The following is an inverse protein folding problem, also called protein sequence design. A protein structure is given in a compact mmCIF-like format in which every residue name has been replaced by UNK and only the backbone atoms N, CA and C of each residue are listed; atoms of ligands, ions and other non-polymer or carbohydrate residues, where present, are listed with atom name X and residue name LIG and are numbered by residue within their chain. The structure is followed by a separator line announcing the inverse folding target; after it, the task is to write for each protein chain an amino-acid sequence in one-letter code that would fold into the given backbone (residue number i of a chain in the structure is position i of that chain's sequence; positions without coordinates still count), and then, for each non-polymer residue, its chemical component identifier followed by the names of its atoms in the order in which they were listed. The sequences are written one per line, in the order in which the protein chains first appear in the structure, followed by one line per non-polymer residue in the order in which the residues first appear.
data_IF_620859548059
#
_entry.id   IF_620859548059
#
_cell.length_a   1.000
_cell.length_b   1.000
_cell.length_c   1.000
_cell.angle_alpha   90.00
_cell.angle_beta   90.00
_cell.angle_gamma   90.00
#
_symmetry.space_group_name_H-M   'P 1'
#
loop_
_entity.id
_entity.type
_entity.pdbx_description
1 polymer ?
#
# COMPACT_ATOMS: atom_id res chain seq x y z
N UNK A 1 45.30 13.04 -54.21
CA UNK A 1 45.59 12.06 -52.88
C UNK A 1 44.60 12.65 -51.99
N UNK A 2 42.96 12.11 -51.95
CA UNK A 2 42.57 11.09 -50.94
C UNK A 2 42.83 11.22 -49.51
N UNK A 3 41.52 11.52 -49.02
CA UNK A 3 41.06 10.83 -47.59
C UNK A 3 41.20 12.32 -46.91
N UNK A 4 40.89 12.72 -45.60
CA UNK A 4 39.40 12.41 -45.06
C UNK A 4 38.99 13.09 -43.95
N UNK A 5 38.58 13.47 -43.42
CA UNK A 5 37.68 14.80 -42.37
C UNK A 5 37.21 13.82 -40.91
N UNK A 6 37.48 14.60 -40.08
CA UNK A 6 36.62 14.41 -39.06
C UNK A 6 36.32 15.58 -38.05
N UNK A 7 35.84 15.97 -37.68
CA UNK A 7 34.55 17.35 -37.03
C UNK A 7 35.08 16.46 -35.24
N UNK A 8 34.74 17.36 -34.57
CA UNK A 8 35.15 17.24 -32.69
C UNK A 8 33.75 18.66 -32.34
N UNK A 9 32.81 18.15 -32.23
CA UNK A 9 32.00 19.35 -31.91
C UNK A 9 31.55 18.81 -30.38
N UNK A 10 32.12 19.44 -29.08
CA UNK A 10 32.31 18.74 -27.91
C UNK A 10 30.67 19.23 -27.04
N UNK A 11 29.45 18.25 -27.55
CA UNK A 11 28.49 18.84 -26.60
C UNK A 11 28.36 18.58 -25.70
N UNK A 12 28.10 19.93 -24.71
CA UNK A 12 28.28 19.35 -23.15
C UNK A 12 26.81 19.30 -22.70
N UNK A 13 26.37 17.86 -22.77
CA UNK A 13 25.41 17.72 -22.43
C UNK A 13 25.10 17.62 -20.55
N UNK A 14 24.61 18.81 -20.77
CA UNK A 14 23.26 18.72 -19.60
C UNK A 14 22.31 17.77 -18.94
N UNK A 15 23.04 16.91 -17.87
CA UNK A 15 21.98 16.37 -17.65
C UNK A 15 20.89 17.22 -16.50
N UNK A 16 19.80 17.28 -17.85
CA UNK A 16 18.36 18.40 -16.44
C UNK A 16 17.94 17.32 -15.81
N UNK A 17 18.19 17.05 -14.37
CA UNK A 17 17.31 15.91 -13.54
C UNK A 17 16.08 16.27 -13.77
N UNK A 18 15.16 16.35 -14.06
CA UNK A 18 13.53 16.35 -13.95
C UNK A 18 13.18 15.82 -12.84
N UNK A 19 12.82 16.63 -11.84
CA UNK A 19 12.37 16.46 -11.02
C UNK A 19 11.04 15.50 -10.98
N UNK A 20 11.43 14.33 -9.76
CA UNK A 20 10.40 13.06 -10.19
C UNK A 20 8.71 13.94 -9.29
N UNK A 21 8.35 14.12 -10.45
CA UNK A 21 6.83 14.31 -10.22
C UNK A 21 6.38 13.36 -9.59
N UNK A 22 6.47 13.63 -7.91
CA UNK A 22 5.89 13.01 -6.80
C UNK A 22 4.16 13.22 -7.14
N UNK A 23 3.32 12.12 -7.40
CA UNK A 23 1.88 12.24 -7.36
C UNK A 23 1.33 12.36 -6.29
N UNK A 24 0.92 13.74 -5.67
CA UNK A 24 0.25 13.96 -4.38
C UNK A 24 -0.73 14.43 -4.80
N UNK A 25 -2.09 13.02 -3.67
CA UNK A 25 -3.42 13.35 -3.95
C UNK A 25 -3.68 14.75 -3.07
N UNK A 26 -4.82 15.35 -3.78
CA UNK A 26 -5.30 16.20 -2.55
C UNK A 26 -6.84 16.00 -3.00
N UNK A 27 -8.01 16.50 -1.80
CA UNK A 27 -9.21 16.93 -1.29
C UNK A 27 -9.44 17.98 -1.33
N UNK A 28 -10.83 18.27 -2.23
CA UNK A 28 -11.43 19.52 -1.77
C UNK A 28 -12.87 18.90 -1.52
N UNK A 29 -13.59 19.93 -0.74
CA UNK A 29 -15.10 19.78 -0.56
C UNK A 29 -15.83 20.61 -0.85
N UNK A 30 -16.77 20.82 -2.24
CA UNK A 30 -17.49 22.08 -2.88
C UNK A 30 -18.84 22.18 -1.90
N UNK A 31 -19.32 23.33 -1.81
CA UNK A 31 -20.33 24.15 -1.50
C UNK A 31 -21.68 23.15 -1.10
N UNK A 32 -21.63 21.82 -1.59
CA UNK A 32 -22.62 21.14 -1.26
C UNK A 32 -22.17 19.67 -0.06
N UNK A 33 -21.03 20.11 0.10
CA UNK A 33 -20.39 19.00 1.03
C UNK A 33 -19.84 17.91 0.24
N UNK A 34 -19.95 17.70 -0.95
CA UNK A 34 -19.15 16.47 -1.46
C UNK A 34 -18.01 16.78 -2.16
N UNK A 35 -17.40 15.85 -1.84
CA UNK A 35 -15.61 15.24 -1.78
C UNK A 35 -15.08 14.97 -3.09
N UNK A 36 -14.62 15.77 -3.31
CA UNK A 36 -13.31 15.51 -4.63
C UNK A 36 -12.00 15.56 -4.62
N UNK A 37 -11.11 14.42 -5.51
CA UNK A 37 -10.33 14.31 -5.11
C UNK A 37 -9.12 14.11 -6.37
N UNK A 38 -8.31 14.71 -6.58
CA UNK A 38 -7.39 15.08 -7.61
C UNK A 38 -6.26 14.65 -7.33
N UNK A 39 -5.32 14.33 -8.61
CA UNK A 39 -3.86 14.69 -8.91
C UNK A 39 -3.18 15.04 -8.62
N UNK A 40 -3.12 16.31 -8.42
CA UNK A 40 -2.57 17.64 -8.33
C UNK A 40 -3.22 19.09 -7.81
N UNK A 41 -2.63 19.80 -6.93
CA UNK A 41 -2.91 21.29 -6.36
C UNK A 41 -3.99 21.78 -7.78
N UNK A 42 -2.90 22.05 -9.19
CA UNK A 42 -3.26 22.78 -10.50
C UNK A 42 -4.75 21.97 -10.17
N UNK A 43 -5.50 20.71 -9.98
CA UNK A 43 -6.33 20.29 -10.33
C UNK A 43 -7.38 21.08 -9.66
N UNK A 44 -7.64 21.37 -8.48
CA UNK A 44 -8.55 21.98 -7.64
C UNK A 44 -8.50 23.34 -8.10
N UNK A 45 -10.33 23.64 -8.16
CA UNK A 45 -10.46 25.02 -8.30
C UNK A 45 -10.33 26.21 -7.60
N UNK A 46 -10.05 27.32 -7.74
CA UNK A 46 -8.82 28.25 -7.12
C UNK A 46 -9.80 28.42 -5.58
N UNK A 47 -11.22 28.38 -5.95
CA UNK A 47 -12.07 29.16 -4.72
C UNK A 47 -11.75 27.95 -3.23
N UNK A 48 -11.60 26.47 -3.50
CA UNK A 48 -11.44 25.77 -2.74
C UNK A 48 -9.90 25.03 -2.54
N UNK A 49 -8.67 25.88 -3.05
CA UNK A 49 -7.47 25.08 -3.37
C UNK A 49 -6.88 25.77 -1.30
N UNK A 50 -7.34 26.79 -0.81
CA UNK A 50 -7.14 26.97 -0.01
C UNK A 50 -7.24 26.18 1.42
N UNK A 51 -8.57 25.04 0.89
CA UNK A 51 -9.32 24.42 2.36
C UNK A 51 -8.68 23.04 1.21
N UNK A 52 -7.98 22.92 0.61
CA UNK A 52 -7.50 21.45 0.24
C UNK A 52 -6.66 20.58 1.09
N UNK A 53 -6.87 19.44 1.04
CA UNK A 53 -6.11 18.90 2.09
C UNK A 53 -5.67 17.95 1.62
N UNK A 54 -4.05 17.83 1.45
CA UNK A 54 -3.01 17.08 0.90
C UNK A 54 -3.24 15.51 1.63
N UNK A 55 -3.64 14.64 1.14
CA UNK A 55 -3.51 13.57 1.04
C UNK A 55 -2.36 12.35 1.11
N UNK A 56 -1.49 12.32 2.25
CA UNK A 56 -0.64 11.58 2.44
C UNK A 56 -1.25 10.06 2.60
N UNK A 57 -0.88 9.23 1.73
CA UNK A 57 -1.12 7.92 1.64
C UNK A 57 -0.27 7.07 3.08
N UNK A 58 0.49 7.64 3.54
CA UNK A 58 1.55 7.63 4.57
C UNK A 58 0.91 7.41 5.87
N UNK A 59 0.67 5.94 6.28
CA UNK A 59 0.01 6.12 7.43
C UNK A 59 1.58 5.28 8.10
N UNK A 60 2.00 6.85 8.88
CA UNK A 60 3.39 6.65 9.26
C UNK A 60 3.12 6.22 10.50
N UNK A 61 3.31 5.39 11.97
CA UNK A 61 2.95 5.31 12.88
C UNK A 61 3.46 6.54 13.58
N UNK A 62 2.82 7.10 14.75
CA UNK A 62 3.20 7.97 15.38
C UNK A 62 4.52 8.09 16.25
N UNK A 63 5.78 9.05 15.76
CA UNK A 63 6.68 8.29 16.27
C UNK A 63 7.03 7.82 17.91
N UNK A 64 7.09 6.24 17.94
CA UNK A 64 7.25 5.79 19.03
C UNK A 64 8.58 5.46 19.19
N UNK A 65 9.49 5.52 20.29
CA UNK A 65 11.20 5.97 20.67
C UNK A 65 11.10 4.18 20.16
N UNK A 66 11.96 3.94 19.50
CA UNK A 66 12.70 2.44 18.98
C UNK A 66 12.51 1.85 20.41
N UNK A 67 11.43 0.58 20.27
CA UNK A 67 11.00 -0.28 21.18
C UNK A 67 12.40 -1.17 21.06
N UNK A 68 13.44 -1.59 21.66
CA UNK A 68 14.58 -2.83 21.38
C UNK A 68 14.06 -4.15 21.38
N UNK A 69 14.24 -4.83 20.12
CA UNK A 69 14.17 -6.29 20.36
C UNK A 69 12.92 -7.15 21.27
N UNK A 70 12.58 -7.96 19.53
CA UNK A 70 11.21 -8.37 19.91
C UNK A 70 11.03 -9.42 18.34
N UNK A 71 10.51 -10.95 18.53
CA UNK A 71 10.79 -11.94 18.08
C UNK A 71 11.10 -12.25 16.40
N UNK A 72 12.17 -13.11 16.26
CA UNK A 72 12.11 -13.56 14.61
C UNK A 72 11.44 -13.43 14.05
N UNK A 73 11.20 -12.48 12.88
CA UNK A 73 10.25 -12.25 11.59
C UNK A 73 10.49 -13.41 11.13
N UNK A 74 9.63 -14.59 11.06
CA UNK A 74 9.77 -15.76 10.29
C UNK A 74 10.05 -15.61 8.87
N UNK A 75 10.38 -15.98 7.86
CA UNK A 75 11.54 -15.56 6.89
C UNK A 75 10.20 -15.86 6.18
N UNK A 76 9.70 -14.92 4.66
CA UNK A 76 9.17 -15.12 3.75
C UNK A 76 9.66 -16.31 3.26
N UNK A 77 8.65 -17.25 2.91
CA UNK A 77 8.59 -18.95 2.20
C UNK A 77 7.56 -18.93 0.78
N UNK A 78 7.92 -19.52 -0.03
CA UNK A 78 6.88 -19.92 -1.21
C UNK A 78 6.96 -18.93 -2.22
N UNK A 79 7.04 -19.20 -3.75
CA UNK A 79 6.54 -18.30 -4.78
C UNK A 79 4.69 -18.77 -4.66
N UNK A 80 4.50 -17.54 -5.63
CA UNK A 80 3.43 -17.71 -5.70
C UNK A 80 2.93 -17.25 -6.93
N UNK A 81 1.74 -17.23 -8.03
CA UNK A 81 1.12 -16.62 -8.90
C UNK A 81 -0.07 -16.26 -8.54
N UNK A 82 -0.69 -14.89 -8.83
CA UNK A 82 -1.53 -13.91 -8.71
C UNK A 82 -2.11 -14.15 -9.81
N UNK A 83 -3.09 -14.83 -10.28
CA UNK A 83 -3.73 -13.97 -11.54
C UNK A 83 -5.22 -13.38 -11.50
N UNK A 84 -5.36 -11.76 -12.19
CA UNK A 84 -6.45 -10.75 -12.00
C UNK A 84 -6.61 -10.18 -13.44
N UNK A 85 -7.67 -9.80 -13.61
CA UNK A 85 -8.03 -9.05 -14.96
C UNK A 85 -7.62 -8.09 -15.04
N UNK A 86 -6.68 -7.92 -16.08
CA UNK A 86 -6.48 -6.52 -16.36
C UNK A 86 -7.35 -5.30 -16.58
N UNK A 87 -7.07 -3.91 -16.54
CA UNK A 87 -7.80 -3.09 -16.03
C UNK A 87 -8.97 -3.07 -14.65
N UNK A 88 -8.81 -4.58 -13.93
CA UNK A 88 -9.55 -4.26 -12.90
C UNK A 88 -8.85 -4.40 -11.68
N UNK A 89 -9.66 -3.92 -10.57
CA UNK A 89 -8.96 -4.02 -9.27
C UNK A 89 -7.89 -5.70 -8.83
N UNK A 90 -6.75 -5.94 -8.28
CA UNK A 90 -6.04 -7.20 -7.71
C UNK A 90 -6.71 -7.81 -6.36
N UNK A 91 -7.71 -8.35 -6.05
CA UNK A 91 -8.57 -9.15 -5.43
C UNK A 91 -7.69 -10.50 -4.92
N UNK A 92 -7.39 -10.34 -4.08
CA UNK A 92 -6.14 -12.13 -3.20
C UNK A 92 -7.17 -12.25 -2.06
N UNK A 93 -6.85 -14.07 -2.48
CA UNK A 93 -7.42 -15.37 -0.97
C UNK A 93 -6.40 -14.93 -0.44
N UNK A 94 -6.56 -14.54 1.31
CA UNK A 94 -5.19 -14.26 1.78
C UNK A 94 -6.21 -15.39 3.29
N UNK A 95 -4.94 -16.05 3.39
CA UNK A 95 -5.25 -17.19 4.50
C UNK A 95 -4.83 -16.32 5.70
N UNK A 96 -5.36 -16.61 6.78
CA UNK A 96 -5.03 -15.78 8.25
C UNK A 96 -4.88 -17.12 8.99
N UNK A 97 -3.84 -17.07 9.89
CA UNK A 97 -3.72 -18.31 10.73
C UNK A 97 -3.75 -19.35 10.29
N UNK A 98 -3.51 -19.64 9.25
CA UNK A 98 -3.53 -20.87 8.58
C UNK A 98 -4.76 -22.00 8.35
N UNK A 99 -5.75 -20.86 8.62
CA UNK A 99 -7.30 -21.51 8.73
C UNK A 99 -8.53 -20.69 8.04
N UNK A 100 -8.39 -19.60 8.11
CA UNK A 100 -9.15 -18.49 7.65
C UNK A 100 -9.42 -18.10 6.62
N UNK A 101 -9.79 -17.74 5.20
CA UNK A 101 -9.71 -17.28 4.07
C UNK A 101 -10.29 -15.85 4.07
N UNK A 102 -9.27 -14.79 3.86
CA UNK A 102 -10.08 -13.52 3.28
C UNK A 102 -9.81 -12.48 2.26
N UNK A 103 -10.44 -12.10 1.50
CA UNK A 103 -10.49 -11.34 0.53
C UNK A 103 -9.88 -10.54 0.39
N UNK A 104 -8.80 -10.00 0.40
CA UNK A 104 -7.97 -8.32 0.42
C UNK A 104 -7.71 -7.89 -0.89
N UNK A 105 -7.70 -6.79 -1.13
CA UNK A 105 -7.39 -6.01 -2.14
C UNK A 105 -5.70 -5.53 -2.26
N UNK A 106 -4.81 -5.95 -3.20
CA UNK A 106 -3.56 -5.92 -3.23
C UNK A 106 -3.00 -4.76 -3.68
N UNK A 107 -2.64 -4.05 -2.57
CA UNK A 107 -2.65 -1.98 -2.66
C UNK A 107 -0.86 -1.66 -2.05
N UNK A 108 -0.38 -1.39 -2.86
CA UNK A 108 1.05 -1.03 -3.64
C UNK A 108 1.14 0.66 -3.06
N UNK A 109 -0.40 1.28 -2.56
CA UNK A 109 -0.02 2.28 -1.64
C UNK A 109 -0.13 2.56 -0.87
N UNK A 110 -0.51 1.03 0.04
CA UNK A 110 -0.72 1.04 1.67
C UNK A 110 0.59 0.44 2.06
N UNK A 111 0.52 1.49 3.26
CA UNK A 111 2.48 0.90 4.00
C UNK A 111 1.86 -0.18 4.76
N UNK A 112 0.54 -0.40 5.54
CA UNK A 112 0.49 -1.42 6.37
C UNK A 112 -1.00 -2.13 5.51
N UNK A 113 -0.65 -3.40 6.16
CA UNK A 113 -2.26 -4.46 5.80
C UNK A 113 -2.71 -4.36 6.66
N UNK A 114 -4.13 -4.07 6.41
CA UNK A 114 -5.40 -3.63 7.20
C UNK A 114 -6.72 -4.69 6.47
N UNK A 115 -7.16 -4.95 8.08
CA UNK A 115 -8.11 -6.36 7.36
C UNK A 115 -9.54 -5.36 8.68
N UNK A 116 -10.47 -6.10 8.22
CA UNK A 116 -11.69 -5.75 8.96
C UNK A 116 -11.92 -6.09 10.11
N UNK A 117 -12.50 -5.22 11.48
CA UNK A 117 -12.37 -6.16 12.44
C UNK A 117 -13.19 -7.33 12.50
N UNK A 118 -14.31 -7.41 11.90
CA UNK A 118 -14.98 -8.56 11.72
C UNK A 118 -14.65 -9.86 10.71
N UNK A 119 -13.76 -9.72 9.83
CA UNK A 119 -12.92 -10.48 9.72
C UNK A 119 -11.61 -11.08 10.62
N UNK A 120 -10.72 -9.91 11.14
CA UNK A 120 -10.17 -10.57 12.40
C UNK A 120 -10.72 -11.94 13.03
N UNK A 121 -11.53 -11.06 13.66
CA UNK A 121 -12.70 -12.22 15.07
C UNK A 121 -12.95 -13.13 14.44
N UNK A 122 -13.29 -13.51 13.42
CA UNK A 122 -13.78 -14.85 12.47
C UNK A 122 -12.71 -15.64 12.12
N UNK A 123 -11.26 -15.19 12.40
CA UNK A 123 -10.04 -15.64 12.27
C UNK A 123 -10.30 -15.97 13.44
N UNK A 124 -10.28 -15.56 14.53
CA UNK A 124 -9.78 -16.35 16.14
C UNK A 124 -9.11 -15.30 16.54
N UNK A 125 -8.45 -14.15 15.83
CA UNK A 125 -7.51 -13.25 16.18
C UNK A 125 -8.11 -12.46 17.73
N UNK A 126 -7.69 -12.27 18.45
CA UNK A 126 -7.68 -11.81 19.87
C UNK A 126 -7.76 -10.04 19.56
N UNK A 127 -8.64 -9.35 18.92
CA UNK A 127 -8.33 -8.10 18.90
C UNK A 127 -8.52 -6.85 19.86
N UNK A 128 -8.99 -7.35 21.26
CA UNK A 128 -9.09 -6.34 22.61
C UNK A 128 -7.80 -6.18 23.29
N UNK A 129 -6.61 -6.69 22.74
CA UNK A 129 -5.69 -6.13 23.51
C UNK A 129 -4.97 -6.29 22.20
N UNK A 130 -4.65 -4.65 21.82
CA UNK A 130 -3.84 -4.51 20.63
C UNK A 130 -2.72 -3.77 21.04
N UNK A 131 -1.42 -4.12 19.91
CA UNK A 131 -0.26 -4.51 20.54
C UNK A 131 0.48 -2.58 20.26
N UNK A 132 -0.48 -2.16 19.53
CA UNK A 132 0.08 -0.67 19.19
C UNK A 132 -1.20 0.22 18.46
N UNK A 133 -1.45 1.91 18.22
CA UNK A 133 -2.28 2.28 17.81
C UNK A 133 -1.61 3.23 16.89
N UNK A 134 -2.52 3.14 15.91
CA UNK A 134 -1.86 4.53 14.68
C UNK A 134 -2.95 5.23 14.82
N UNK A 135 -3.32 6.51 13.78
CA UNK A 135 -3.47 7.15 13.05
C UNK A 135 -3.79 6.91 11.98
N UNK A 136 -4.80 6.85 11.26
CA UNK A 136 -5.19 7.16 9.45
C UNK A 136 -5.92 8.79 9.10
N UNK A 137 -5.16 9.20 8.83
CA UNK A 137 -6.03 10.55 8.07
C UNK A 137 -6.22 10.38 6.97
N UNK A 138 -8.04 10.19 6.82
CA UNK A 138 -8.52 9.95 6.24
C UNK A 138 -9.43 11.70 5.75
N UNK A 139 -10.31 11.38 4.64
CA UNK A 139 -11.65 12.14 4.07
C UNK A 139 -12.19 12.82 5.26
N UNK A 140 -12.88 11.92 6.68
CA UNK A 140 -13.89 12.58 7.41
C UNK A 140 -12.78 12.71 8.47
N UNK A 141 -11.88 13.13 8.42
CA UNK A 141 -10.85 13.30 9.68
C UNK A 141 -9.74 12.33 10.58
N UNK A 142 -8.66 12.32 11.56
CA UNK A 142 -8.12 11.40 12.08
C UNK A 142 -8.84 10.09 12.27
N UNK A 143 -8.76 8.91 12.08
CA UNK A 143 -9.18 7.71 12.52
C UNK A 143 -8.51 6.83 13.70
N UNK A 144 -8.41 6.64 14.62
CA UNK A 144 -7.70 5.97 15.39
C UNK A 144 -7.37 4.37 14.37
N UNK A 145 -6.20 3.99 14.89
CA UNK A 145 -5.97 2.57 14.43
C UNK A 145 -5.23 1.80 15.23
N UNK A 146 -5.88 0.35 15.45
CA UNK A 146 -5.34 -0.53 16.65
C UNK A 146 -4.90 -1.08 15.37
N UNK A 147 -3.79 -1.86 15.72
CA UNK A 147 -3.02 -2.61 15.43
C UNK A 147 -2.94 -4.58 16.59
N UNK A 148 -3.44 -5.37 15.44
CA UNK A 148 -3.33 -6.32 16.31
C UNK A 148 -2.30 -7.95 15.41
N UNK A 149 -1.65 -8.40 16.00
CA UNK A 149 -1.02 -9.16 15.92
C UNK A 149 -1.48 -11.06 15.24
N UNK A 150 -1.15 -11.11 14.06
CA UNK A 150 -1.94 -12.52 13.40
C UNK A 150 -0.35 -13.69 13.54
N UNK A 151 -1.00 -14.67 13.27
CA UNK A 151 0.19 -15.64 13.63
C UNK A 151 0.80 -16.39 11.75
N UNK A 152 0.15 -15.90 11.01
CA UNK A 152 0.30 -15.55 10.15
C UNK A 152 -0.16 -15.22 9.15
N UNK A 153 0.09 -14.39 7.56
CA UNK A 153 -0.44 -14.42 6.24
C UNK A 153 -0.10 -15.28 5.00
N UNK A 154 -1.10 -15.92 4.45
CA UNK A 154 -0.70 -16.81 3.16
C UNK A 154 -1.33 -16.07 2.55
N UNK A 155 -0.66 -15.68 1.12
CA UNK A 155 -0.89 -15.86 -0.65
C UNK A 155 -0.49 -16.88 -1.40
N UNK A 156 -1.58 -18.29 -1.33
CA UNK A 156 -0.92 -19.56 -2.23
C UNK A 156 -0.07 -19.83 -1.27
N UNK A 157 1.34 -20.05 -1.87
CA UNK A 157 2.36 -20.19 -0.57
C UNK A 157 3.28 -19.61 -0.16
N UNK A 158 2.87 -18.22 -0.23
CA UNK A 158 3.98 -17.28 -0.41
C UNK A 158 3.34 -17.03 1.45
N UNK A 159 4.25 -16.98 2.11
CA UNK A 159 3.91 -17.11 3.37
C UNK A 159 4.66 -15.88 4.78
N UNK A 160 4.22 -14.88 5.12
CA UNK A 160 4.62 -14.15 6.27
C UNK A 160 4.09 -14.78 7.89
N UNK A 161 5.21 -14.66 8.33
CA UNK A 161 4.68 -15.48 9.49
C UNK A 161 4.45 -14.13 10.78
N UNK A 162 3.88 -14.36 11.91
CA UNK A 162 4.06 -13.34 13.36
C UNK A 162 4.03 -11.69 12.14
N UNK A 163 2.89 -10.65 12.44
CA UNK A 163 3.50 -9.74 11.91
C UNK A 163 2.31 -8.96 12.54
N UNK A 164 2.11 -7.79 12.67
CA UNK A 164 1.11 -6.31 12.62
C UNK A 164 0.38 -6.34 11.78
N UNK A 165 -1.19 -6.52 11.74
CA UNK A 165 -2.11 -5.74 10.94
C UNK A 165 -3.12 -4.59 11.42
N UNK A 166 -3.44 -3.83 10.89
CA UNK A 166 -4.00 -2.98 11.30
C UNK A 166 -5.83 -3.00 11.11
N UNK A 167 -6.51 -3.22 12.66
CA UNK A 167 -8.06 -3.66 12.80
C UNK A 167 -8.78 -2.93 12.17
N UNK A 168 -9.18 -2.75 10.55
CA UNK A 168 -9.78 -1.03 10.43
C UNK A 168 -10.71 -1.74 9.67
N UNK A 169 -12.08 -0.56 9.46
CA UNK A 169 -13.37 -1.08 8.28
C UNK A 169 -13.21 -0.05 7.33
N UNK A 170 -12.85 -0.69 6.44
CA UNK A 170 -12.77 0.52 4.93
C UNK A 170 -13.99 0.06 4.64
N UNK A 171 -15.14 1.03 4.97
CA UNK A 171 -16.38 1.04 4.08
C UNK A 171 -16.90 1.94 3.03
N UNK A 172 -17.19 0.96 1.90
CA UNK A 172 -17.62 1.77 0.85
C UNK A 172 -16.05 1.94 -0.38
N UNK A 173 -15.05 1.46 -0.14
CA UNK A 173 -14.02 1.40 -1.07
C UNK A 173 -14.34 0.22 -2.04
N UNK A 174 -14.59 -0.96 -1.58
CA UNK A 174 -15.10 -1.91 -2.89
C UNK A 174 -13.26 -3.09 -2.83
N UNK A 175 -13.24 -2.59 -1.14
CA UNK A 175 -11.86 -3.81 -0.73
C UNK A 175 -11.58 -5.05 -0.22
N UNK A 176 -12.99 -5.53 -0.65
CA UNK A 176 -13.40 -6.88 0.00
C UNK A 176 -13.61 -6.79 1.71
N UNK A 177 -12.82 -7.52 2.47
CA UNK A 177 -12.14 -7.89 4.07
C UNK A 177 -11.38 -6.65 4.12
N UNK A 178 -10.26 -6.25 3.64
CA UNK A 178 -9.44 -4.70 3.51
C UNK A 178 -8.44 -4.81 2.40
N UNK A 179 -6.99 -4.23 3.04
CA UNK A 179 -5.95 -4.06 2.11
C UNK A 179 -4.73 -4.52 2.41
N UNK A 180 -4.19 -5.45 1.37
CA UNK A 180 -2.72 -6.29 1.42
C UNK A 180 -1.63 -5.17 1.20
N UNK A 181 -1.26 -4.79 2.13
CA UNK A 181 -0.25 -3.44 2.19
C UNK A 181 1.35 -3.98 1.85
N UNK A 182 2.51 -3.10 1.60
CA UNK A 182 3.48 -2.96 1.42
C UNK A 182 4.20 -4.03 2.93
N UNK A 183 4.10 -3.61 4.02
CA UNK A 183 4.56 -4.59 5.22
C UNK A 183 4.57 -6.07 4.46
N UNK A 184 3.73 -7.01 4.14
CA UNK A 184 3.53 -8.18 3.75
C UNK A 184 4.16 -7.99 2.32
N UNK A 185 4.37 -7.05 1.14
CA UNK A 185 4.77 -7.59 -0.28
C UNK A 185 6.06 -7.22 -0.23
N UNK A 186 6.50 -5.96 0.54
CA UNK A 186 8.39 -5.79 0.56
C UNK A 186 8.81 -7.11 1.13
N UNK A 187 7.97 -8.26 1.84
CA UNK A 187 8.59 -9.53 2.13
C UNK A 187 9.61 -10.49 1.10
N UNK A 188 8.58 -9.92 -0.03
CA UNK A 188 9.20 -10.70 -1.23
C UNK A 188 9.75 -10.01 -2.35
N UNK A 189 10.47 -10.45 -3.32
CA UNK A 189 9.93 -10.24 -4.64
C UNK A 189 9.11 -10.23 -5.62
N UNK A 190 8.61 -8.81 -5.84
CA UNK A 190 7.13 -9.03 -6.58
C UNK A 190 7.56 -8.26 -7.84
N UNK A 191 7.05 -9.35 -9.30
CA UNK A 191 6.60 -8.60 -10.11
C UNK A 191 5.14 -8.62 -10.86
N UNK A 192 5.02 -7.64 -11.87
CA UNK A 192 3.46 -7.22 -12.37
C UNK A 192 4.00 -7.67 -13.48
N UNK A 193 3.01 -8.97 -14.46
CA UNK A 193 3.28 -9.00 -15.85
C UNK A 193 1.30 -8.26 -16.34
N UNK A 194 1.26 -7.19 -16.43
CA UNK A 194 0.09 -6.94 -16.54
C UNK A 194 -0.79 -7.07 -17.78
N UNK A 195 -0.19 -7.66 -19.15
CA UNK A 195 -0.07 -8.08 -20.42
C UNK A 195 -0.81 -9.47 -20.07
N UNK A 196 -0.56 -10.41 -18.77
CA UNK A 196 -0.80 -11.38 -18.70
C UNK A 196 -1.89 -11.41 -17.22
N UNK A 197 -2.19 -10.69 -17.36
CA UNK A 197 -2.93 -10.04 -15.61
C UNK A 197 -2.55 -11.07 -14.40
N UNK A 198 -0.86 -11.48 -14.21
CA UNK A 198 -0.34 -12.32 -13.56
C UNK A 198 0.48 -10.78 -12.38
N UNK A 199 0.30 -11.53 -11.16
CA UNK A 199 1.43 -10.92 -9.95
C UNK A 199 2.59 -12.33 -9.49
N UNK A 200 3.72 -11.63 -9.56
CA UNK A 200 4.67 -12.85 -9.49
C UNK A 200 5.25 -12.81 -8.01
N UNK A 201 5.11 -13.45 -6.87
CA UNK A 201 5.92 -13.05 -5.73
C UNK A 201 6.53 -14.19 -5.36
N UNK A 202 8.26 -13.96 -5.02
CA UNK A 202 9.14 -15.06 -4.86
C UNK A 202 9.75 -14.52 -3.46
N UNK A 203 10.50 -15.71 -2.62
CA UNK A 203 11.24 -15.28 -1.73
C UNK A 203 12.87 -14.23 -2.39
N UNK A 204 13.31 -13.19 -1.26
CA UNK A 204 14.26 -12.49 -1.53
C UNK A 204 15.59 -13.13 -1.44
#
# INVERSE_FOLDING_TARGET
MRRAALVGFSLSLLLAVAPGAHAQFFRYSDDTGQNHYVDGLDKIPERYRNAAVPLSLRNAPAATPASTAGPAVARPAGTTVIKYTPGQRIMVDVKINGAFTAQLLLDTGADRTMISPRTLQAAGVAITRPVATGSITGVTGSDRMSYVVVDSLEVGEARVGKMPVGSYELAGTGTGDGLLGRDFLDQFKMTVDAGKGEVHLSPK
#
